data_IF_189230322897
#
_entry.id   IF_189230322897
#
_cell.length_a   1.000
_cell.length_b   1.000
_cell.length_c   1.000
_cell.angle_alpha   90.00
_cell.angle_beta   90.00
_cell.angle_gamma   90.00
#
_symmetry.space_group_name_H-M   'P 1'
#
loop_
_entity.id
_entity.type
_entity.pdbx_description
1 polymer ?
#
# COMPACT_ATOMS: atom_id res chain seq x y z
N UNK A 1 -0.38 -10.47 8.19
CA UNK A 1 -0.26 -9.46 7.87
C UNK A 1 0.82 -8.62 8.41
N UNK A 2 1.63 -8.81 9.45
CA UNK A 2 3.27 -8.18 9.94
C UNK A 2 4.34 -8.54 9.22
N UNK A 3 4.03 -9.85 8.67
CA UNK A 3 5.15 -10.53 7.66
C UNK A 3 5.17 -9.17 6.59
N UNK A 4 4.06 -9.02 5.12
CA UNK A 4 3.89 -8.25 4.77
C UNK A 4 4.30 -6.83 5.01
N UNK A 5 3.70 -6.07 6.34
CA UNK A 5 4.23 -4.89 6.61
C UNK A 5 5.64 -4.75 7.39
N UNK A 6 6.47 -5.76 7.51
CA UNK A 6 8.14 -5.41 7.82
C UNK A 6 8.32 -5.59 6.78
N UNK A 7 7.92 -6.41 5.53
CA UNK A 7 8.91 -6.44 4.17
C UNK A 7 8.34 -5.79 3.38
N UNK A 8 7.54 -4.85 3.49
CA UNK A 8 7.41 -3.38 2.75
C UNK A 8 7.97 -2.22 3.70
N UNK A 9 7.64 -2.30 5.16
CA UNK A 9 8.88 -1.48 5.83
C UNK A 9 10.49 -1.22 5.04
N UNK A 10 10.98 -2.59 5.35
CA UNK A 10 11.97 -1.94 4.29
C UNK A 10 12.33 -1.30 2.78
N UNK A 11 11.10 -0.86 2.32
CA UNK A 11 11.32 0.16 1.27
C UNK A 11 11.30 0.98 1.52
N UNK A 12 11.78 1.96 2.36
CA UNK A 12 11.46 3.06 3.88
C UNK A 12 12.82 3.68 3.02
N UNK A 13 12.73 5.20 3.04
CA UNK A 13 13.70 5.75 2.25
C UNK A 13 13.60 7.25 3.31
N UNK A 14 15.06 7.13 4.35
CA UNK A 14 14.97 8.51 5.39
C UNK A 14 14.46 9.88 4.62
N UNK A 15 13.75 10.68 5.61
CA UNK A 15 13.24 12.03 4.61
C UNK A 15 12.20 11.64 3.69
N UNK A 16 12.01 10.71 3.18
CA UNK A 16 10.27 10.26 2.40
C UNK A 16 9.23 11.47 3.23
N UNK A 17 8.55 11.64 2.03
CA UNK A 17 7.26 12.16 2.76
C UNK A 17 6.33 11.01 1.83
N UNK A 18 5.37 10.08 3.04
CA UNK A 18 4.94 8.78 2.85
C UNK A 18 3.62 9.34 3.02
N UNK A 19 2.18 8.37 2.19
CA UNK A 19 1.19 7.70 2.77
C UNK A 19 0.87 6.36 2.79
N UNK A 20 0.37 6.65 3.72
CA UNK A 20 -0.33 4.73 4.39
C UNK A 20 -2.08 4.43 4.12
N UNK A 21 -2.14 3.66 3.72
CA UNK A 21 -3.65 3.78 3.04
C UNK A 21 -3.93 2.37 4.50
N UNK A 22 -5.73 2.52 4.24
CA UNK A 22 -5.53 1.72 5.47
C UNK A 22 -5.60 0.30 5.37
N UNK A 23 -5.26 -0.63 6.61
CA UNK A 23 -5.23 -2.29 6.87
C UNK A 23 -4.43 -3.12 6.50
N UNK A 24 -3.37 -3.24 6.07
CA UNK A 24 -1.85 -3.81 5.84
C UNK A 24 -0.90 -2.56 5.80
N UNK A 25 -1.50 -1.66 4.92
CA UNK A 25 -0.14 -0.29 4.59
C UNK A 25 0.02 0.21 6.09
N UNK A 26 -1.46 0.65 6.40
CA UNK A 26 -1.32 1.20 8.09
C UNK A 26 -0.39 0.68 9.56
N UNK A 27 -0.44 -0.85 8.93
CA UNK A 27 1.04 -1.36 9.93
C UNK A 27 2.39 -1.20 9.83
N UNK A 28 2.95 -1.01 8.39
CA UNK A 28 3.93 -0.35 8.27
C UNK A 28 4.47 1.32 9.53
N UNK A 29 3.11 1.90 9.26
CA UNK A 29 3.06 3.37 10.33
C UNK A 29 3.66 2.95 11.73
N UNK A 30 2.94 1.96 12.10
CA UNK A 30 2.98 1.49 13.52
C UNK A 30 4.41 0.76 13.62
N UNK A 31 4.95 0.08 12.83
CA UNK A 31 6.16 -0.34 12.83
C UNK A 31 6.94 0.66 12.75
N UNK A 32 7.13 1.81 12.34
CA UNK A 32 7.67 2.96 12.35
C UNK A 32 8.16 3.29 13.71
N UNK A 33 6.83 3.71 14.11
CA UNK A 33 6.77 4.11 15.57
C UNK A 33 7.12 3.16 16.94
N UNK A 34 6.86 1.80 16.52
CA UNK A 34 7.76 1.03 17.57
C UNK A 34 9.23 0.48 17.74
N UNK A 35 9.47 1.26 16.52
CA UNK A 35 10.91 0.82 15.77
C UNK A 35 11.44 2.15 16.22
N UNK A 36 10.94 3.17 16.70
CA UNK A 36 11.56 4.15 17.25
C UNK A 36 12.20 5.66 16.31
N UNK A 37 10.95 4.95 14.87
CA UNK A 37 12.11 5.27 13.66
C UNK A 37 10.77 6.67 13.15
N UNK A 38 9.93 7.57 13.82
CA UNK A 38 8.93 8.43 13.69
C UNK A 38 9.30 9.50 12.84
N UNK A 39 10.46 9.75 13.40
CA UNK A 39 11.18 11.30 13.24
C UNK A 39 12.42 11.62 11.92
N UNK A 40 11.96 9.88 11.24
CA UNK A 40 12.54 9.91 10.25
C UNK A 40 12.22 9.88 8.78
N UNK A 41 10.61 10.55 9.03
CA UNK A 41 10.04 10.22 8.20
C UNK A 41 8.80 11.39 7.84
N UNK A 42 8.45 11.93 6.85
CA UNK A 42 7.48 12.85 6.99
C UNK A 42 5.85 11.72 6.66
N UNK A 43 5.49 11.05 7.76
CA UNK A 43 4.13 10.37 7.73
C UNK A 43 3.06 11.00 7.30
N UNK A 44 2.14 10.89 6.52
CA UNK A 44 1.11 11.77 6.22
C UNK A 44 -0.16 10.72 5.79
N UNK A 45 -1.31 11.37 6.56
CA UNK A 45 -2.82 10.46 5.63
C UNK A 45 -3.43 11.61 5.01
N UNK A 46 -3.89 10.86 3.86
CA UNK A 46 -5.03 11.82 3.21
C UNK A 46 -5.89 12.50 3.58
N UNK A 47 -6.53 12.09 4.53
CA UNK A 47 -7.52 13.08 5.39
C UNK A 47 -6.71 14.51 5.82
N UNK A 48 -5.35 14.79 5.31
CA UNK A 48 -4.52 16.31 5.98
C UNK A 48 -3.68 15.84 7.23
N UNK A 49 -3.86 14.86 8.15
CA UNK A 49 -2.49 14.36 9.00
C UNK A 49 -1.51 14.37 8.78
N UNK A 50 -0.48 15.00 9.15
CA UNK A 50 1.24 14.96 9.42
C UNK A 50 1.78 15.10 10.40
N UNK A 51 2.59 13.39 10.55
CA UNK A 51 3.20 13.08 11.66
C UNK A 51 2.86 12.96 12.59
N UNK A 52 2.93 12.80 13.74
CA UNK A 52 2.97 11.45 15.34
C UNK A 52 2.86 10.78 14.82
N UNK A 53 2.11 9.78 15.58
CA UNK A 53 2.18 8.78 15.73
C UNK A 53 0.70 8.33 15.33
N UNK A 54 0.75 8.10 14.24
CA UNK A 54 -0.69 7.44 13.29
C UNK A 54 -1.19 6.25 14.05
N UNK A 55 -2.45 6.65 13.71
CA UNK A 55 -3.01 5.50 14.58
C UNK A 55 -4.06 4.93 13.93
N UNK A 56 -4.68 3.68 14.05
CA UNK A 56 -4.83 2.55 13.19
C UNK A 56 -6.25 1.96 13.23
N UNK A 57 -7.42 1.35 12.81
CA UNK A 57 -8.28 0.71 13.12
C UNK A 57 -9.39 1.69 12.98
N UNK A 58 -10.34 1.99 13.26
CA UNK A 58 -11.13 2.88 13.62
C UNK A 58 -10.78 4.78 14.43
N UNK A 59 -9.61 4.79 14.37
CA UNK A 59 -8.92 5.98 14.51
C UNK A 59 -8.08 6.14 13.28
N UNK A 60 -8.28 5.69 12.26
CA UNK A 60 -7.44 5.38 10.98
C UNK A 60 -7.68 6.90 10.45
N UNK A 61 -6.36 7.73 10.37
CA UNK A 61 -6.73 9.13 9.46
C UNK A 61 -6.53 9.96 10.60
N UNK A 62 -6.20 10.08 12.09
CA UNK A 62 -5.78 10.42 13.14
C UNK A 62 -4.24 10.45 13.19
N UNK A 63 -3.80 11.42 14.42
CA UNK A 63 -2.50 11.02 15.23
C UNK A 63 -2.14 11.65 16.43
N UNK A 64 -1.63 10.97 17.31
CA UNK A 64 -1.30 11.53 18.04
C UNK A 64 -0.23 12.25 18.23
N UNK A 65 -0.27 13.39 18.83
CA UNK A 65 0.35 14.84 18.85
C UNK A 65 0.45 14.71 17.26
N UNK A 66 -0.31 15.27 16.47
CA UNK A 66 0.60 15.40 14.80
C UNK A 66 1.09 17.03 14.60
N UNK A 67 1.85 16.83 13.63
CA UNK A 67 2.72 18.20 13.88
C UNK A 67 1.75 19.51 13.06
N UNK A 68 0.90 18.93 11.96
CA UNK A 68 0.06 19.46 11.40
C UNK A 68 -1.17 18.88 10.89
N UNK A 69 -2.52 19.70 10.81
CA UNK A 69 -3.54 18.97 9.90
C UNK A 69 -3.85 20.20 9.25
N UNK A 70 -3.87 19.85 7.75
CA UNK A 70 -4.61 20.81 6.95
C UNK A 70 -6.35 20.27 6.42
N UNK A 71 -7.04 20.61 5.71
CA UNK A 71 -8.09 19.99 4.89
C UNK A 71 -7.52 19.12 3.78
N UNK A 72 -9.06 17.96 3.31
CA UNK A 72 -8.14 17.32 2.19
C UNK A 72 -7.90 17.90 1.16
N UNK A 73 -8.59 18.75 0.57
CA UNK A 73 -8.52 19.44 -0.70
C UNK A 73 -6.99 19.72 -1.10
N UNK A 74 -6.81 20.25 -0.23
CA UNK A 74 -5.09 21.17 -0.09
C UNK A 74 -4.16 20.28 0.22
N UNK A 75 -4.67 18.76 0.72
CA UNK A 75 -3.67 17.74 0.93
C UNK A 75 -3.91 16.99 -0.54
N UNK A 76 -4.57 16.95 -1.10
CA UNK A 76 -4.45 16.11 -2.55
C UNK A 76 -3.73 17.00 -3.61
N UNK A 77 -4.16 18.14 -3.50
CA UNK A 77 -3.23 19.51 -4.53
C UNK A 77 -1.83 19.48 -3.93
N UNK A 78 -1.09 18.65 -2.46
CA UNK A 78 0.14 18.60 -2.20
C UNK A 78 0.79 17.56 -3.25
N UNK A 79 -0.08 16.34 -3.17
CA UNK A 79 0.27 15.09 -3.74
C UNK A 79 0.34 15.41 -5.06
N UNK A 80 -0.74 15.77 -5.75
CA UNK A 80 -0.74 15.73 -7.15
C UNK A 80 0.57 16.98 -7.66
N UNK A 81 0.57 17.94 -7.03
CA UNK A 81 1.89 18.78 -6.92
C UNK A 81 3.25 18.20 -7.00
N UNK A 82 3.47 16.86 -6.66
CA UNK A 82 4.88 15.95 -6.84
C UNK A 82 5.27 15.77 -5.44
N UNK A 83 4.33 16.27 -4.11
CA UNK A 83 4.47 16.17 -2.96
C UNK A 83 4.81 15.03 -2.30
N UNK A 84 4.75 13.40 -3.09
CA UNK A 84 4.41 12.24 -2.25
C UNK A 84 5.60 11.80 -2.84
N UNK A 85 6.59 11.24 -1.97
CA UNK A 85 7.84 10.24 -2.69
C UNK A 85 7.47 8.59 -2.03
N UNK A 86 7.10 8.29 -1.12
CA UNK A 86 6.36 6.73 -1.00
C UNK A 86 4.65 6.91 -0.76
N UNK A 87 3.86 5.52 -1.25
CA UNK A 87 2.33 5.21 -0.79
C UNK A 87 2.59 3.76 -0.54
N UNK A 88 2.02 3.60 0.57
CA UNK A 88 1.42 2.29 0.73
C UNK A 88 0.03 1.89 0.81
N UNK A 89 -0.01 1.24 -0.27
CA UNK A 89 -1.93 0.54 -0.12
C UNK A 89 -1.92 -0.32 -0.36
N UNK A 90 -3.22 -0.68 -0.43
CA UNK A 90 -3.96 -1.94 -0.19
C UNK A 90 -3.82 -2.67 -2.10
N UNK A 91 -4.25 -3.52 -1.98
CA UNK A 91 -5.04 -4.37 -3.31
C UNK A 91 -6.05 -5.06 -3.24
N UNK A 92 -7.29 -4.70 -4.26
CA UNK A 92 -8.09 -6.32 -4.03
C UNK A 92 -7.67 -7.31 -5.11
N UNK A 93 -7.38 -6.82 -6.81
CA UNK A 93 -7.01 -7.92 -7.33
C UNK A 93 -5.69 -7.33 -8.01
N UNK A 94 -4.42 -7.76 -8.70
CA UNK A 94 -3.36 -7.47 -9.35
C UNK A 94 -3.39 -8.34 -10.50
N UNK A 95 -2.99 -8.23 -11.87
CA UNK A 95 -2.79 -9.00 -13.05
C UNK A 95 -1.45 -8.97 -13.75
N UNK A 96 -1.22 -9.79 -14.52
CA UNK A 96 0.30 -9.99 -15.11
C UNK A 96 1.01 -8.71 -15.48
N UNK A 97 0.10 -7.69 -15.85
CA UNK A 97 0.51 -6.28 -16.82
C UNK A 97 1.17 -5.54 -15.29
N UNK A 98 0.55 -5.85 -13.83
CA UNK A 98 0.72 -4.70 -13.36
C UNK A 98 -0.64 -4.00 -12.52
N UNK A 99 -1.35 -4.05 -13.32
CA UNK A 99 -2.91 -3.34 -12.97
C UNK A 99 -3.05 -3.72 -11.79
N UNK A 100 -4.17 -2.77 -10.90
CA UNK A 100 -4.29 -3.47 -9.68
C UNK A 100 -6.33 -2.70 -9.62
N UNK A 101 -6.71 -3.31 -9.14
CA UNK A 101 -8.32 -3.18 -8.49
C UNK A 101 -8.23 -3.22 -7.11
N UNK A 102 -9.04 -2.23 -7.32
CA UNK A 102 -9.95 -2.19 -5.66
C UNK A 102 -11.17 -1.19 -5.56
N UNK A 103 -11.73 -1.21 -6.97
CA UNK A 103 -13.08 -0.69 -6.74
C UNK A 103 -14.21 -1.33 -7.69
N UNK A 104 -13.78 -2.53 -8.21
CA UNK A 104 -15.01 -3.26 -8.55
C UNK A 104 -14.23 -4.61 -8.12
N UNK A 105 -14.88 -5.29 -7.15
CA UNK A 105 -14.63 -7.01 -6.54
C UNK A 105 -15.89 -7.38 -5.71
N UNK A 106 -15.69 -8.93 -6.62
CA UNK A 106 -16.86 -9.96 -6.40
C UNK A 106 -18.39 -9.01 -7.25
N UNK A 107 -17.90 -8.47 -8.12
CA UNK A 107 -19.17 -7.94 -9.10
C UNK A 107 -19.97 -6.39 -8.39
N UNK A 108 -19.10 -5.90 -7.07
CA UNK A 108 -19.97 -4.85 -6.19
C UNK A 108 -18.89 -3.86 -6.87
N UNK A 109 -19.43 -2.65 -7.20
CA UNK A 109 -19.12 -1.13 -7.07
C UNK A 109 -18.59 -0.83 -5.66
N UNK A 110 -17.35 -0.71 -4.73
CA UNK A 110 -16.93 -0.60 -3.86
C UNK A 110 -16.36 1.10 -4.22
N UNK A 111 -15.70 1.49 -5.07
CA UNK A 111 -15.20 3.02 -5.54
C UNK A 111 -13.64 2.65 -4.63
N UNK A 112 -12.82 3.69 -5.62
CA UNK A 112 -11.35 3.68 -5.17
C UNK A 112 -11.17 4.86 -4.15
N UNK A 113 -11.99 5.51 -3.52
CA UNK A 113 -11.97 6.97 -2.75
C UNK A 113 -10.00 7.54 -2.93
N UNK A 114 -9.49 8.06 -2.51
CA UNK A 114 -8.60 8.76 -2.62
C UNK A 114 -7.38 8.11 -3.67
N UNK A 115 -7.70 6.67 -3.44
CA UNK A 115 -6.55 5.83 -4.10
C UNK A 115 -5.82 6.32 -5.28
N UNK A 116 -6.63 6.95 -6.30
CA UNK A 116 -6.24 7.18 -7.83
C UNK A 116 -5.37 7.82 -7.47
N UNK A 117 -5.45 9.27 -6.79
CA UNK A 117 -4.79 10.27 -6.86
C UNK A 117 -3.83 9.64 -6.41
N UNK A 118 -3.27 9.44 -4.99
CA UNK A 118 -2.51 8.62 -4.55
C UNK A 118 -1.21 7.78 -5.05
N UNK A 119 -1.96 6.91 -6.16
CA UNK A 119 -1.24 5.88 -6.24
C UNK A 119 -0.53 6.68 -7.47
N UNK A 120 -1.31 7.61 -8.57
CA UNK A 120 -0.51 8.18 -9.80
C UNK A 120 0.46 9.07 -9.32
N UNK A 121 0.43 9.93 -8.20
CA UNK A 121 1.16 11.27 -7.41
C UNK A 121 2.52 10.52 -6.89
N UNK A 122 2.51 9.26 -6.33
CA UNK A 122 3.84 9.07 -5.49
C UNK A 122 4.80 8.28 -6.76
N UNK A 123 5.57 8.58 -6.44
CA UNK A 123 7.23 8.45 -7.14
C UNK A 123 7.51 6.63 -6.70
N UNK A 124 6.92 6.23 -5.68
CA UNK A 124 7.07 4.58 -5.00
C UNK A 124 5.88 4.19 -4.86
N UNK A 125 5.15 3.42 -5.35
CA UNK A 125 3.99 3.04 -4.85
C UNK A 125 4.31 1.36 -4.35
N UNK A 126 3.79 0.88 -2.68
CA UNK A 126 4.28 -0.59 -2.25
C UNK A 126 2.77 -0.62 -1.84
N UNK A 127 2.08 -1.83 -3.13
CA UNK A 127 1.13 -2.50 -2.81
C UNK A 127 0.95 -3.39 -1.45
N UNK A 128 0.40 -3.62 -0.65
CA UNK A 128 0.38 -4.69 0.56
C UNK A 128 -0.77 -5.55 0.78
N UNK A 129 -0.90 -6.67 0.41
CA UNK A 129 -1.91 -7.64 0.62
C UNK A 129 -1.49 -9.00 0.22
N UNK A 130 -2.16 -9.16 1.32
CA UNK A 130 -2.38 -10.76 1.10
C UNK A 130 -2.58 -12.01 -0.44
N UNK A 131 -1.73 -12.77 -0.88
CA UNK A 131 -1.54 -13.59 -1.28
C UNK A 131 -3.10 -13.75 -2.41
N UNK A 132 -3.64 -14.53 -1.09
CA UNK A 132 -4.84 -14.59 -1.55
C UNK A 132 -5.59 -14.66 -0.22
N UNK A 133 -7.24 -14.77 -0.13
CA UNK A 133 -7.96 -14.60 0.42
C UNK A 133 -9.34 -15.73 0.81
N UNK A 134 -9.80 -15.12 2.12
CA UNK A 134 -11.29 -16.21 2.36
C UNK A 134 -11.03 -17.97 2.73
N UNK A 135 -10.03 -18.02 3.47
CA UNK A 135 -9.52 -19.49 4.38
C UNK A 135 -8.14 -19.77 4.08
N UNK A 136 -7.56 -18.96 3.93
CA UNK A 136 -5.92 -18.75 3.75
C UNK A 136 -5.84 -19.14 5.68
N UNK A 137 -4.53 -20.38 5.55
CA UNK A 137 -4.09 -20.03 6.63
C UNK A 137 -2.58 -20.67 6.79
N UNK A 138 -1.95 -19.67 7.50
CA UNK A 138 -0.39 -20.05 7.77
C UNK A 138 0.46 -19.57 8.83
N UNK A 139 1.06 -20.84 8.94
CA UNK A 139 1.73 -20.15 10.26
C UNK A 139 3.50 -20.27 10.26
N UNK A 140 4.18 -19.71 10.97
CA UNK A 140 5.18 -18.72 11.05
C UNK A 140 6.54 -19.23 12.34
N UNK A 141 7.12 -19.85 11.87
CA UNK A 141 8.25 -20.32 13.09
C UNK A 141 9.58 -20.74 12.42
N UNK A 142 10.77 -20.68 13.20
CA UNK A 142 11.98 -20.95 12.68
C UNK A 142 12.45 -20.47 11.86
N UNK A 143 12.27 -19.02 11.15
CA UNK A 143 12.49 -18.45 10.33
C UNK A 143 11.47 -18.92 8.82
N UNK A 144 10.87 -19.73 9.15
CA UNK A 144 9.82 -20.16 7.56
C UNK A 144 8.55 -19.38 8.32
N UNK A 145 8.02 -19.83 6.42
CA UNK A 145 6.74 -19.77 6.66
C UNK A 145 5.99 -20.73 6.10
N UNK A 146 4.95 -21.13 6.53
CA UNK A 146 4.68 -22.74 6.10
C UNK A 146 2.96 -22.34 5.57
N UNK A 147 2.18 -22.42 4.43
CA UNK A 147 1.09 -22.96 3.94
C UNK A 147 0.33 -23.77 4.58
N UNK A 148 -0.73 -23.74 5.50
CA UNK A 148 -1.56 -25.28 5.71
C UNK A 148 -2.58 -24.81 5.01
N UNK A 149 -3.54 -23.76 4.14
CA UNK A 149 -4.64 -23.79 3.63
C UNK A 149 -4.22 -22.83 2.69
N UNK A 150 -4.42 -23.21 1.44
CA UNK A 150 -4.41 -21.59 0.85
C UNK A 150 -6.03 -20.90 0.35
N UNK A 151 -6.07 -19.64 0.36
CA UNK A 151 -7.45 -18.79 0.38
C UNK A 151 -8.51 -19.49 -0.67
N UNK A 152 -9.81 -19.14 -0.66
CA UNK A 152 -11.07 -19.82 -2.26
C UNK A 152 -10.60 -18.61 -3.29
N UNK A 153 -10.07 -17.31 -2.73
CA UNK A 153 -9.96 -16.39 -3.83
C UNK A 153 -8.68 -15.92 -4.23
N UNK A 154 -8.38 -15.75 -5.50
CA UNK A 154 -7.25 -16.01 -5.53
C UNK A 154 -7.21 -14.12 -6.17
N UNK A 155 -6.22 -13.56 -5.73
CA UNK A 155 -5.73 -11.81 -5.80
C UNK A 155 -4.57 -11.73 -6.89
N UNK A 156 -4.15 -12.51 -6.91
CA UNK A 156 -3.40 -12.69 -8.77
C UNK A 156 -4.33 -13.15 -9.68
N UNK A 157 -4.73 -12.59 -10.43
CA UNK A 157 -5.44 -12.62 -11.54
C UNK A 157 -4.82 -12.75 -12.94
N UNK A 158 -5.20 -13.09 -14.04
CA UNK A 158 -4.86 -12.79 -15.76
C UNK A 158 -5.36 -11.72 -15.55
N UNK A 159 -6.49 -11.25 -15.83
CA UNK A 159 -6.79 -9.68 -16.11
C UNK A 159 -7.62 -8.97 -14.94
N UNK A 160 -7.60 -7.94 -14.21
CA UNK A 160 -8.11 -7.42 -13.25
C UNK A 160 -9.76 -6.93 -13.74
N UNK A 161 -10.77 -7.05 -12.76
CA UNK A 161 -12.25 -7.04 -13.49
C UNK A 161 -12.04 -5.49 -13.51
N UNK A 162 -11.76 -4.46 -13.24
CA UNK A 162 -11.65 -3.03 -13.33
C UNK A 162 -10.39 -2.75 -12.92
N UNK A 163 -9.47 -1.76 -14.23
CA UNK A 163 -8.29 -0.98 -13.63
C UNK A 163 -8.44 0.09 -13.20
N UNK A 164 -8.01 -0.11 -11.35
CA UNK A 164 -7.92 1.20 -10.83
C UNK A 164 -6.68 2.05 -11.00
N UNK A 165 -5.55 1.15 -10.92
CA UNK A 165 -4.25 1.61 -10.67
C UNK A 165 -3.42 0.99 -12.44
N UNK A 166 -3.07 1.56 -13.05
CA UNK A 166 -2.11 0.44 -14.65
C UNK A 166 -0.92 0.68 -14.79
N UNK A 167 -0.71 -0.39 -14.38
CA UNK A 167 1.00 -0.62 -14.69
C UNK A 167 1.89 -0.34 -15.39
N UNK A 168 1.24 -0.76 -17.17
CA UNK A 168 1.75 0.36 -17.66
C UNK A 168 1.76 1.55 -18.32
N UNK A 169 0.53 2.37 -17.30
CA UNK A 169 0.74 3.70 -17.48
C UNK A 169 2.12 4.70 -16.33
N UNK A 170 2.23 3.70 -14.90
CA UNK A 170 2.98 3.72 -14.19
C UNK A 170 4.56 3.56 -14.40
N UNK A 171 5.02 2.61 -15.08
CA UNK A 171 6.23 2.89 -15.83
C UNK A 171 6.81 3.34 -16.59
N UNK A 172 5.49 4.27 -17.83
CA UNK A 172 6.08 5.19 -18.74
C UNK A 172 6.22 6.47 -18.17
N UNK A 173 5.68 6.84 -16.92
CA UNK A 173 5.46 8.05 -15.69
C UNK A 173 7.01 7.82 -15.12
N UNK A 174 7.52 6.77 -15.06
CA UNK A 174 8.95 6.02 -14.36
C UNK A 174 8.45 6.31 -12.64
N UNK A 175 7.49 5.88 -12.66
CA UNK A 175 6.76 5.60 -10.99
C UNK A 175 7.95 4.13 -10.99
N UNK A 176 8.30 3.86 -9.38
CA UNK A 176 8.64 2.37 -8.86
C UNK A 176 7.32 1.72 -8.28
N UNK A 177 6.99 0.27 -8.61
CA UNK A 177 5.93 -0.01 -8.45
C UNK A 177 6.29 -1.48 -7.76
N UNK A 178 6.25 -1.69 -6.42
CA UNK A 178 6.32 -2.95 -5.66
C UNK A 178 5.43 -3.87 -5.21
N UNK A 179 4.79 -4.85 -5.75
CA UNK A 179 3.68 -5.76 -4.66
C UNK A 179 4.24 -6.52 -3.79
N UNK A 180 3.41 -6.82 -2.31
CA UNK A 180 4.16 -7.11 -0.96
C UNK A 180 3.34 -8.18 -1.23
N UNK A 181 3.37 -9.31 -0.71
CA UNK A 181 2.52 -10.39 -0.18
C UNK A 181 3.32 -11.04 1.01
N UNK A 182 2.64 -12.18 1.71
CA UNK A 182 3.20 -13.09 2.76
C UNK A 182 4.07 -14.23 2.06
N UNK A 183 3.85 -14.20 0.65
CA UNK A 183 4.38 -15.00 0.01
C UNK A 183 5.41 -14.73 -0.85
N UNK A 184 5.74 -13.76 -1.82
CA UNK A 184 6.41 -13.18 -2.88
C UNK A 184 6.12 -11.52 -2.46
N UNK A 185 7.63 -11.52 -3.32
CA UNK A 185 7.68 -10.01 -3.62
C UNK A 185 7.77 -9.67 -4.75
N UNK A 186 6.90 -8.90 -5.97
CA UNK A 186 6.73 -8.66 -7.30
C UNK A 186 7.34 -7.10 -7.61
N UNK A 187 8.27 -6.94 -8.72
CA UNK A 187 8.79 -5.51 -8.85
C UNK A 187 7.76 -5.68 -10.22
N UNK A 188 7.62 -4.53 -10.54
CA UNK A 188 6.40 -4.16 -12.12
C UNK A 188 8.03 -3.70 -13.24
N UNK A 189 8.08 -4.76 -14.03
CA UNK A 189 8.71 -4.35 -15.14
C UNK A 189 8.06 -4.20 -16.47
N UNK A 190 8.53 -3.74 -17.68
CA UNK A 190 8.15 -3.66 -18.62
C UNK A 190 7.56 -4.54 -19.33
N UNK A 191 8.20 -6.10 -18.85
CA UNK A 191 7.37 -7.57 -19.00
C UNK A 191 6.68 -7.90 -18.31
N UNK A 192 5.81 -6.99 -17.35
CA UNK A 192 4.58 -6.97 -16.28
C UNK A 192 5.27 -7.60 -14.87
N UNK A 193 4.89 -8.26 -14.25
CA UNK A 193 5.18 -8.25 -12.87
C UNK A 193 6.27 -9.22 -12.96
N UNK A 194 7.20 -9.64 -11.91
CA UNK A 194 8.41 -10.45 -11.79
C UNK A 194 8.79 -10.61 -10.17
N UNK A 195 9.16 -11.47 -10.05
CA UNK A 195 10.09 -12.25 -8.87
C UNK A 195 11.15 -11.16 -8.52
#
# INVERSE_FOLDING_TARGET
RLVIARRAQKELVAGSVINFGFGIPDQVAKLIALDGMAESYYQTIEHGTYGGQLLDGDLFGYALNPTCMIDGPSQFDFYSGGGLDIAFLGFGEIDQHGNVNVSKLAGNTVGPGGFIDIAQNARTVIFCGTFDTGGTSIEIGAGKLLIKANGRITKLVEEVAQITFSGPQALLRGQRIIYVTERAVFDLTKDGIAL
#
